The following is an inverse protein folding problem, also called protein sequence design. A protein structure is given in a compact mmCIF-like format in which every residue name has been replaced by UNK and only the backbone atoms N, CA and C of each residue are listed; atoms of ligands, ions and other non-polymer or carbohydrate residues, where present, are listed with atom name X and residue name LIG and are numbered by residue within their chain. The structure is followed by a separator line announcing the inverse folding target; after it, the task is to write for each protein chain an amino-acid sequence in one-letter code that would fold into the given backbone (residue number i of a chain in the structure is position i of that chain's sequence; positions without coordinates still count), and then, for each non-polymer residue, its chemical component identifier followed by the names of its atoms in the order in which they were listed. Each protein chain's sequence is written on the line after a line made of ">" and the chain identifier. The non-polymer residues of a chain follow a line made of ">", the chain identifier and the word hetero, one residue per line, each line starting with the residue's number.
data_IF_072698743887
#
_entry.id   IF_072698743887
#
_cell.length_a   1.000
_cell.length_b   1.000
_cell.length_c   1.000
_cell.angle_alpha   90.00
_cell.angle_beta   90.00
_cell.angle_gamma   90.00
#
_symmetry.space_group_name_H-M   'P 1'
#
loop_
_entity.id
_entity.type
_entity.pdbx_description
1 polymer ?
#
# COMPACT_ATOMS: atom_id res chain seq x y z
N UNK A 1 6.31 -24.03 -1.33
CA UNK A 1 5.73 -22.68 -1.64
C UNK A 1 6.45 -22.12 -1.43
N UNK A 2 7.65 -21.87 -0.82
CA UNK A 2 8.37 -20.54 -0.70
C UNK A 2 9.18 -20.53 -1.70
N UNK A 3 9.67 -21.16 -2.14
CA UNK A 3 10.43 -21.35 -3.83
C UNK A 3 9.56 -21.18 -4.77
N UNK A 4 8.22 -21.01 -4.95
CA UNK A 4 7.45 -20.76 -5.63
C UNK A 4 7.04 -19.10 -5.75
N UNK A 5 6.91 -18.34 -4.46
CA UNK A 5 6.68 -17.53 -3.93
C UNK A 5 7.68 -16.08 -4.28
N UNK A 6 8.93 -16.85 -4.08
CA UNK A 6 10.40 -16.57 -4.47
C UNK A 6 10.48 -16.08 -5.98
N UNK A 7 10.47 -17.31 -6.58
CA UNK A 7 10.41 -16.61 -8.31
C UNK A 7 9.24 -15.93 -8.88
N UNK A 8 8.12 -16.03 -8.38
CA UNK A 8 6.41 -15.16 -8.35
C UNK A 8 7.13 -13.98 -8.48
N UNK A 9 7.60 -13.39 -6.98
CA UNK A 9 8.29 -12.50 -6.71
C UNK A 9 9.61 -11.69 -7.98
N UNK A 10 10.28 -12.33 -7.53
CA UNK A 10 11.62 -11.81 -9.17
C UNK A 10 10.62 -11.29 -10.24
N UNK A 11 9.72 -12.61 -10.89
CA UNK A 11 8.77 -11.99 -11.93
C UNK A 11 7.88 -10.20 -12.09
N UNK A 12 7.60 -10.89 -10.75
CA UNK A 12 6.71 -9.34 -11.02
C UNK A 12 7.83 -8.34 -10.53
N UNK A 13 9.06 -8.20 -10.00
CA UNK A 13 9.94 -7.15 -10.01
C UNK A 13 10.59 -6.65 -11.41
N UNK A 14 10.88 -8.15 -12.24
CA UNK A 14 11.28 -7.88 -13.74
C UNK A 14 10.31 -7.56 -14.75
N UNK A 15 9.36 -7.60 -14.29
CA UNK A 15 7.87 -7.35 -15.52
C UNK A 15 7.96 -5.90 -15.64
N UNK A 16 7.02 -5.61 -16.99
CA UNK A 16 6.58 -4.15 -17.08
C UNK A 16 5.25 -4.16 -15.93
N UNK A 17 5.19 -3.05 -15.29
CA UNK A 17 4.11 -2.44 -13.96
C UNK A 17 3.72 -0.57 -14.32
N UNK A 18 2.33 -0.71 -13.77
CA UNK A 18 2.20 0.73 -14.06
C UNK A 18 2.51 1.38 -12.75
N UNK A 19 2.98 2.37 -12.74
CA UNK A 19 3.55 3.22 -11.38
C UNK A 19 1.74 3.75 -11.23
N UNK A 20 1.44 4.08 -10.36
CA UNK A 20 0.17 4.23 -9.63
C UNK A 20 0.29 5.69 -9.67
N UNK A 21 0.90 6.33 -9.18
CA UNK A 21 1.09 8.20 -9.21
C UNK A 21 0.03 8.66 -8.15
N UNK A 22 -0.64 9.53 -8.69
CA UNK A 22 -1.73 10.36 -8.40
C UNK A 22 -3.25 9.33 -8.68
N UNK A 23 -3.44 8.14 -8.83
CA UNK A 23 -4.09 7.69 -9.39
C UNK A 23 -4.40 6.67 -8.35
N UNK A 24 -6.40 6.88 -8.13
CA UNK A 24 -6.56 5.34 -7.54
C UNK A 24 -6.87 4.53 -8.04
N UNK A 25 -6.36 3.25 -7.84
CA UNK A 25 -6.47 2.40 -8.63
C UNK A 25 -8.10 1.48 -8.15
N UNK A 26 -8.52 0.32 -8.76
CA UNK A 26 -10.01 -0.36 -8.06
C UNK A 26 -9.86 -0.85 -6.88
N UNK A 27 -10.71 -1.20 -6.43
CA UNK A 27 -11.20 -1.63 -5.18
C UNK A 27 -10.34 -3.49 -5.42
N UNK A 28 -9.40 -3.57 -4.79
CA UNK A 28 -9.10 -5.38 -4.56
C UNK A 28 -7.83 -5.18 -5.56
N UNK A 29 -7.56 -4.13 -6.77
CA UNK A 29 -6.30 -4.86 -7.55
C UNK A 29 -5.38 -5.01 -6.68
N UNK A 30 -4.01 -5.94 -7.18
CA UNK A 30 -3.00 -5.78 -6.73
C UNK A 30 -1.50 -5.24 -6.75
N UNK A 31 -0.95 -4.72 -6.22
CA UNK A 31 0.05 -3.47 -6.47
C UNK A 31 1.57 -4.04 -5.39
N UNK A 32 2.28 -4.08 -6.17
CA UNK A 32 4.01 -4.01 -5.00
C UNK A 32 4.72 -2.45 -4.82
N UNK A 33 4.42 -2.60 -3.77
CA UNK A 33 5.29 -1.13 -2.88
C UNK A 33 6.47 -1.11 -3.55
N UNK A 34 7.04 -0.17 -3.59
CA UNK A 34 8.19 0.47 -3.53
C UNK A 34 9.44 -0.17 -2.48
N UNK A 35 10.96 -0.76 -2.53
CA UNK A 35 11.62 -1.10 -1.34
C UNK A 35 11.57 0.22 -0.03
N UNK A 36 11.90 0.04 1.00
CA UNK A 36 11.60 1.17 2.17
C UNK A 36 12.68 0.65 2.92
N UNK A 37 13.62 1.23 3.16
CA UNK A 37 15.13 1.62 4.02
C UNK A 37 14.53 0.86 5.45
N UNK A 38 15.47 -0.16 5.46
CA UNK A 38 14.75 -1.33 7.01
C UNK A 38 13.92 -2.07 6.98
N UNK A 39 13.25 -2.43 6.01
CA UNK A 39 11.82 -3.09 5.85
C UNK A 39 12.44 -4.43 4.92
N UNK A 40 11.53 -5.60 5.19
CA UNK A 40 11.95 -6.78 4.38
C UNK A 40 11.22 -6.16 2.81
N UNK A 41 12.01 -6.57 1.81
CA UNK A 41 10.97 -6.72 0.38
C UNK A 41 11.45 -7.95 -0.29
N UNK A 42 10.46 -8.69 -0.09
CA UNK A 42 9.76 -10.20 -0.38
C UNK A 42 8.36 -9.87 -0.54
N UNK A 43 8.08 -11.42 -1.39
CA UNK A 43 6.48 -11.39 -1.78
C UNK A 43 5.52 -10.85 -0.26
N UNK A 44 5.59 -11.49 0.75
CA UNK A 44 4.61 -11.42 1.68
C UNK A 44 4.65 -9.98 2.64
N UNK A 45 5.86 -9.17 2.07
CA UNK A 45 5.70 -7.93 2.83
C UNK A 45 5.94 -6.60 1.53
N UNK A 46 5.98 -6.76 0.22
CA UNK A 46 5.90 -6.17 -0.82
C UNK A 46 4.70 -5.96 -1.63
N UNK A 47 3.82 -7.15 -1.75
CA UNK A 47 2.96 -7.46 -2.89
C UNK A 47 1.79 -7.54 -1.77
N UNK A 48 1.02 -6.35 -2.22
CA UNK A 48 -1.06 -6.69 -1.46
C UNK A 48 -2.27 -6.20 -2.12
N UNK A 49 -3.36 -6.10 -2.14
CA UNK A 49 -3.92 -5.50 -2.29
C UNK A 49 -4.82 -4.47 -1.80
N UNK A 50 -5.40 -3.23 -2.33
CA UNK A 50 -5.78 -1.97 -1.40
C UNK A 50 -7.22 -2.12 -1.77
N UNK A 51 -7.29 -2.02 0.35
CA UNK A 51 -8.81 -1.94 0.35
C UNK A 51 -9.84 -1.08 0.68
N UNK A 52 -8.73 0.14 1.11
CA UNK A 52 -8.99 1.26 1.64
C UNK A 52 -8.82 2.29 1.47
N UNK A 53 -8.82 3.81 0.80
CA UNK A 53 -7.80 4.91 0.71
C UNK A 53 -8.28 5.86 0.98
N UNK A 54 -7.58 6.51 2.25
CA UNK A 54 -8.23 7.56 2.86
C UNK A 54 -7.34 9.03 1.70
N UNK A 55 -8.01 9.85 2.00
CA UNK A 55 -7.53 10.88 1.32
C UNK A 55 -7.18 12.00 2.63
N UNK A 56 -5.65 12.33 2.34
CA UNK A 56 -4.77 13.20 2.50
C UNK A 56 -4.59 13.23 4.31
N UNK A 57 -4.82 11.60 4.65
CA UNK A 57 -4.68 11.45 6.38
C UNK A 57 -3.57 10.94 6.62
N UNK A 58 -2.51 10.84 5.39
CA UNK A 58 -0.92 10.01 5.76
C UNK A 58 -0.47 11.19 6.00
N UNK A 59 1.04 10.67 5.78
CA UNK A 59 2.24 11.85 6.34
C UNK A 59 2.64 12.74 5.56
N UNK A 60 2.59 14.01 5.49
CA UNK A 60 2.74 15.20 4.65
C UNK A 60 1.69 15.60 4.15
N UNK A 61 0.36 15.15 4.42
CA UNK A 61 -0.81 15.00 3.29
C UNK A 61 -0.59 13.85 2.51
N UNK A 62 -0.02 12.80 2.36
CA UNK A 62 -0.24 11.91 1.25
C UNK A 62 -1.26 11.19 1.30
N UNK A 63 -2.08 10.51 0.65
CA UNK A 63 -2.76 9.56 0.65
C UNK A 63 -2.63 8.37 2.31
N UNK A 64 -3.32 7.63 2.53
CA UNK A 64 -3.10 6.90 3.44
C UNK A 64 -4.61 5.04 2.72
N UNK A 65 -3.53 4.48 2.49
CA UNK A 65 -3.74 3.07 1.92
C UNK A 65 -3.93 2.24 2.95
N UNK A 66 -4.73 1.55 3.26
CA UNK A 66 -5.10 -0.10 3.99
C UNK A 66 -4.44 -1.02 2.88
N UNK A 67 -3.84 -1.30 3.14
CA UNK A 67 -3.06 -2.74 2.21
C UNK A 67 -3.44 -4.09 2.87
N UNK A 68 -3.85 -4.99 2.29
CA UNK A 68 -3.95 -6.50 2.54
C UNK A 68 -2.85 -7.41 2.19
N UNK A 69 -1.96 -7.80 2.82
CA UNK A 69 -0.73 -8.79 2.60
C UNK A 69 -1.27 -10.37 2.21
N UNK A 70 -0.73 -10.85 1.63
CA UNK A 70 -0.73 -12.01 0.95
C UNK A 70 -0.74 -13.04 2.63
N UNK A 71 -0.30 -12.93 3.57
CA UNK A 71 -0.23 -13.56 5.20
C UNK A 71 -2.07 -13.31 5.80
N UNK A 72 -2.36 -12.12 4.95
CA UNK A 72 -4.14 -11.50 5.54
C UNK A 72 -4.01 -10.59 6.48
N UNK A 73 -2.64 -10.44 6.97
CA UNK A 73 -2.50 -9.16 7.66
C UNK A 73 -2.99 -7.81 6.78
N UNK A 74 -3.34 -6.22 7.64
CA UNK A 74 -3.82 -5.16 7.05
C UNK A 74 -2.73 -4.16 7.55
N UNK A 75 -1.96 -4.15 6.79
CA UNK A 75 -1.31 -2.69 7.15
C UNK A 75 -1.88 -1.60 6.39
N UNK A 76 -1.32 -0.36 6.92
CA UNK A 76 -1.34 1.07 6.85
C UNK A 76 0.20 1.66 5.94
N UNK A 77 -0.25 1.91 4.66
CA UNK A 77 0.87 2.42 4.04
C UNK A 77 0.88 3.68 3.50
N UNK A 78 1.20 4.83 3.80
CA UNK A 78 1.74 5.97 3.60
C UNK A 78 3.39 6.59 2.96
N UNK A 79 2.94 8.11 2.27
CA UNK A 79 4.01 8.75 1.68
C UNK A 79 4.90 6.83 1.14
N UNK A 80 4.02 6.50 0.47
CA UNK A 80 4.54 5.12 -0.51
C UNK A 80 4.52 4.99 -1.96
N UNK A 81 5.31 4.21 -3.10
CA UNK A 81 4.53 4.27 -4.12
C UNK A 81 4.63 3.02 -4.42
N UNK A 82 3.65 2.86 -5.27
CA UNK A 82 3.47 1.22 -5.75
C UNK A 82 2.98 1.36 -7.07
N UNK A 83 3.70 0.30 -7.65
CA UNK A 83 3.18 -0.26 -9.12
C UNK A 83 1.72 -0.76 -9.10
N UNK A 84 1.24 -1.32 -10.11
CA UNK A 84 0.18 -2.27 -10.30
C UNK A 84 0.94 -3.12 -10.95
N UNK A 85 0.33 -4.17 -10.99
CA UNK A 85 0.86 -5.77 -11.88
C UNK A 85 -0.12 -5.50 -13.31
N UNK A 86 0.41 -6.56 -13.67
CA UNK A 86 -0.51 -6.80 -14.79
C UNK A 86 -1.21 -8.04 -14.97
N UNK A 87 -2.17 -8.30 -15.84
CA UNK A 87 -3.76 -9.68 -15.13
C UNK A 87 -3.08 -10.63 -15.04
N UNK A 88 -1.75 -11.34 -15.43
CA UNK A 88 -1.72 -12.44 -15.23
C UNK A 88 -0.62 -12.39 -14.32
N UNK A 89 0.41 -11.39 -13.60
CA UNK A 89 1.02 -11.78 -11.91
C UNK A 89 -0.25 -11.09 -11.40
N UNK A 90 -1.19 -9.91 -11.82
CA UNK A 90 -2.56 -10.12 -10.65
C UNK A 90 -2.82 -11.49 -10.03
N UNK A 91 -3.80 -12.34 -11.24
CA UNK A 91 -4.30 -13.60 -11.41
C UNK A 91 -2.85 -14.38 -10.11
N UNK A 92 -1.62 -14.90 -10.62
CA UNK A 92 -1.26 -15.42 -9.86
C UNK A 92 -0.53 -14.96 -8.79
N UNK A 93 -0.59 -13.91 -8.20
CA UNK A 93 -0.05 -13.31 -7.02
C UNK A 93 -1.66 -13.42 -6.42
N UNK A 94 -2.49 -13.16 -6.77
CA UNK A 94 -3.63 -13.28 -5.61
C UNK A 94 -4.01 -15.07 -5.17
N UNK A 95 -3.80 -16.08 -5.97
CA UNK A 95 -3.61 -17.09 -5.65
C UNK A 95 -3.22 -17.61 -4.08
N UNK A 96 -1.92 -16.66 -4.23
CA UNK A 96 -1.06 -17.16 -2.93
C UNK A 96 -1.46 -16.19 -1.72
N UNK A 97 -2.83 -15.47 -1.77
CA UNK A 97 -3.46 -14.53 -0.50
C UNK A 97 -4.26 -15.55 0.61
N UNK A 98 -4.18 -15.82 1.41
CA UNK A 98 -4.79 -16.22 2.55
C UNK A 98 -6.76 -15.39 2.30
N UNK A 99 -6.38 -14.23 2.30
CA UNK A 99 -8.02 -13.93 1.81
C UNK A 99 -8.01 -13.45 0.75
N UNK A 100 -9.34 -13.04 -0.11
CA UNK A 100 -9.44 -12.54 -1.11
C UNK A 100 -10.31 -11.11 -1.44
N UNK A 101 -10.11 -9.92 -1.75
CA UNK A 101 -11.13 -8.96 -2.16
C UNK A 101 -12.49 -9.29 -2.02
N UNK A 102 -12.89 -10.44 -3.00
CA UNK A 102 -14.29 -10.47 -3.09
C UNK A 102 -14.83 -11.18 -1.41
N UNK A 103 -14.11 -11.77 -0.75
CA UNK A 103 -14.31 -12.34 0.49
C UNK A 103 -14.34 -10.87 1.73
N UNK A 104 -13.55 -10.27 1.48
CA UNK A 104 -14.03 -9.03 2.55
C UNK A 104 -14.79 -8.00 1.94
N UNK A 105 -15.10 -7.03 0.41
CA UNK A 105 -16.04 -6.71 0.83
C UNK A 105 -15.66 -5.03 0.85
N UNK A 106 -16.16 -4.04 -0.28
CA UNK A 106 -15.81 -2.96 -0.55
C UNK A 106 -16.36 -1.75 0.83
N UNK A 107 -17.11 -2.56 1.06
CA UNK A 107 -17.92 -1.96 2.55
C UNK A 107 -17.53 -1.91 4.04
N UNK A 108 -16.82 -2.77 3.71
CA UNK A 108 -15.78 -2.78 5.48
C UNK A 108 -15.45 -2.02 6.12
N UNK A 109 -15.81 -1.98 7.36
CA UNK A 109 -15.21 -0.84 8.42
C UNK A 109 -14.34 -1.50 8.52
N UNK A 110 -12.84 -0.33 8.54
CA UNK A 110 -11.98 -0.19 9.28
C UNK A 110 -11.87 0.52 10.21
N UNK A 111 -10.83 0.59 10.91
CA UNK A 111 -10.23 1.21 12.31
C UNK A 111 -9.00 1.30 12.09
N UNK A 112 -8.28 2.76 11.82
CA UNK A 112 -6.88 2.83 12.50
C UNK A 112 -6.63 3.68 13.44
N UNK A 113 -5.49 3.14 14.18
CA UNK A 113 -5.25 3.78 15.28
C UNK A 113 -6.14 4.53 16.11
N UNK A 114 -6.62 4.24 17.40
CA UNK A 114 -7.42 4.68 18.50
C UNK A 114 -8.44 5.42 18.14
N UNK A 115 -9.45 4.84 17.05
CA UNK A 115 -10.91 4.90 17.06
C UNK A 115 -11.63 5.72 15.88
N UNK A 116 -11.10 5.91 15.19
CA UNK A 116 -11.92 6.28 13.73
C UNK A 116 -11.86 5.26 12.45
N UNK A 117 -13.27 4.86 12.56
CA UNK A 117 -14.11 4.06 11.33
C UNK A 117 -14.16 4.61 10.48
N UNK A 118 -13.79 4.11 9.53
CA UNK A 118 -14.11 4.29 7.87
C UNK A 118 -15.03 3.15 7.38
N UNK A 119 -15.80 3.68 6.65
CA UNK A 119 -17.00 2.29 5.88
C UNK A 119 -16.29 2.67 4.06
N UNK A 120 -16.17 1.89 3.21
CA UNK A 120 -16.20 2.28 1.73
C UNK A 120 -14.63 2.17 1.52
N UNK A 121 -14.40 2.08 0.00
CA UNK A 121 -13.22 2.56 -0.60
C UNK A 121 -12.24 3.43 -0.52
N UNK A 122 -12.68 4.42 -0.87
CA UNK A 122 -12.22 6.15 -0.92
C UNK A 122 -12.83 7.01 -0.33
N UNK A 123 -12.20 7.23 0.92
CA UNK A 123 -12.85 8.13 1.65
C UNK A 123 -12.11 9.49 1.75
N UNK A 124 -12.97 10.57 1.49
CA UNK A 124 -12.62 12.28 1.07
C UNK A 124 -12.34 12.52 2.02
N UNK A 125 -10.93 13.48 2.34
CA UNK A 125 -10.40 14.28 3.45
C UNK A 125 -11.35 15.26 3.76
N UNK A 126 -11.96 15.55 5.12
CA UNK A 126 -12.63 15.83 5.84
C UNK A 126 -12.22 17.20 6.92
N UNK A 127 -12.09 18.67 7.05
CA UNK A 127 -12.03 19.00 8.45
C UNK A 127 -11.91 18.74 9.42
N UNK A 128 -10.62 18.77 10.27
CA UNK A 128 -11.32 17.56 11.44
C UNK A 128 -10.81 16.19 11.58
N UNK A 129 -10.43 15.35 9.90
CA UNK A 129 -9.88 14.02 10.51
C UNK A 129 -8.69 13.87 10.50
N UNK A 130 -8.73 12.88 11.33
CA UNK A 130 -7.57 12.40 11.75
C UNK A 130 -6.74 12.29 10.88
N UNK A 131 -5.09 12.61 11.22
CA UNK A 131 -3.84 12.77 10.37
C UNK A 131 -2.89 11.68 10.72
N UNK A 132 -1.85 10.93 10.09
CA UNK A 132 -0.87 10.18 10.80
C UNK A 132 -0.27 10.77 11.95
N UNK A 133 0.51 10.32 12.72
CA UNK A 133 1.15 10.60 13.80
C UNK A 133 2.86 10.90 13.09
N UNK A 134 2.57 10.51 12.10
CA UNK A 134 4.40 10.52 11.10
C UNK A 134 3.96 11.67 10.52
N UNK A 135 3.27 13.10 11.10
CA UNK A 135 3.38 14.56 10.47
C UNK A 135 5.30 15.34 10.53
N UNK A 136 6.17 14.94 11.01
CA UNK A 136 7.08 15.37 12.07
C UNK A 136 8.61 14.98 11.52
N UNK A 137 8.75 14.17 9.91
CA UNK A 137 10.08 13.78 9.50
C UNK A 137 10.81 15.11 9.02
N UNK A 138 11.34 16.61 9.26
CA UNK A 138 11.66 17.42 9.21
C UNK A 138 13.24 17.28 8.52
N UNK A 139 13.69 16.96 7.07
CA UNK A 139 14.94 17.28 7.01
C UNK A 139 15.51 18.47 6.73
N UNK A 140 16.33 18.40 7.50
CA UNK A 140 17.15 19.79 7.11
C UNK A 140 18.24 19.68 6.24
N UNK A 141 18.81 20.34 5.56
CA UNK A 141 19.45 20.11 4.05
C UNK A 141 20.46 21.40 4.30
N UNK A 142 22.03 21.12 4.80
CA UNK A 142 23.32 22.40 4.97
C UNK A 142 24.19 22.07 3.41
N UNK A 143 23.97 23.21 2.82
CA UNK A 143 24.79 23.40 1.49
C UNK A 143 26.33 23.77 2.38
N UNK A 144 26.84 23.25 2.41
CA UNK A 144 28.05 23.70 2.35
C UNK A 144 29.10 24.09 0.93
N UNK A 145 29.49 25.48 0.75
CA UNK A 145 30.05 25.92 -0.38
C UNK A 145 31.70 25.48 -0.01
N UNK A 146 32.22 24.93 -0.72
CA UNK A 146 33.54 24.40 -1.02
C UNK A 146 34.03 25.32 -1.41
N UNK A 147 35.22 26.13 -0.21
CA UNK A 147 36.20 26.88 -0.65
C UNK A 147 37.28 26.88 -1.61
#
# INVERSE_FOLDING_TARGET
>A
MQNHKEQLFELIKNSDKKFLGNCYPEYGQIVIRGAAMGAPYDFDHAVGYIVQVREKRGAYGSEQYLVRHPNGELHTHENQSFWLLNEEHQEQALALFAQKPTEEGGDTVYTVAEGFPESGYIIPFKEGAPKSENQHLTMAITITENK
#
